data_IF_913165749835
#
_entry.id   IF_913165749835
#
_cell.length_a   1.000
_cell.length_b   1.000
_cell.length_c   1.000
_cell.angle_alpha   90.00
_cell.angle_beta   90.00
_cell.angle_gamma   90.00
#
_symmetry.space_group_name_H-M   'P 1'
#
loop_
_entity.id
_entity.type
_entity.pdbx_description
1 polymer ?
#
# COMPACT_ATOMS: atom_id res chain seq x y z
N UNK A 1 35.22 -44.97 10.83
CA UNK A 1 33.78 -43.87 10.41
C UNK A 1 33.84 -42.51 10.35
N UNK A 2 34.47 -41.86 9.35
CA UNK A 2 35.19 -40.73 9.32
C UNK A 2 33.79 -39.76 9.59
N UNK A 3 33.15 -38.82 10.22
CA UNK A 3 31.89 -38.10 10.01
C UNK A 3 32.54 -36.68 8.81
N UNK A 4 31.78 -36.78 7.89
CA UNK A 4 32.30 -35.80 6.92
C UNK A 4 31.15 -34.57 7.44
N UNK A 5 32.09 -33.30 7.98
CA UNK A 5 31.59 -32.17 8.02
C UNK A 5 30.81 -31.71 7.02
N UNK A 6 29.00 -31.51 6.98
CA UNK A 6 29.43 -30.54 6.51
C UNK A 6 29.76 -28.86 6.36
N UNK A 7 30.20 -28.65 5.86
CA UNK A 7 30.48 -27.40 5.77
C UNK A 7 29.53 -26.18 4.85
N UNK A 8 28.73 -25.42 6.12
CA UNK A 8 28.11 -24.47 5.30
C UNK A 8 28.86 -23.41 4.77
N UNK A 9 28.99 -23.59 3.27
CA UNK A 9 29.16 -22.21 2.47
C UNK A 9 28.41 -21.08 2.89
N UNK A 10 28.98 -19.69 4.04
CA UNK A 10 28.59 -18.92 4.28
C UNK A 10 27.62 -17.98 3.11
N UNK A 11 26.91 -18.02 3.22
CA UNK A 11 25.93 -17.13 2.16
C UNK A 11 26.42 -15.56 2.54
N UNK A 12 26.66 -15.22 1.38
CA UNK A 12 26.76 -13.44 1.62
C UNK A 12 25.85 -13.02 1.53
N UNK A 13 25.64 -12.63 3.18
CA UNK A 13 24.44 -11.63 3.67
C UNK A 13 24.68 -10.51 2.71
N UNK A 14 23.68 -10.33 1.58
CA UNK A 14 23.52 -9.19 0.98
C UNK A 14 22.77 -8.75 2.09
N UNK A 15 23.77 -6.93 2.61
CA UNK A 15 23.12 -5.72 2.98
C UNK A 15 21.98 -5.82 2.77
N UNK A 16 20.84 -6.47 3.28
CA UNK A 16 19.35 -6.17 2.50
C UNK A 16 18.88 -4.44 2.90
N UNK A 17 19.03 -3.78 1.87
CA UNK A 17 18.35 -2.06 2.18
C UNK A 17 16.84 -2.51 2.28
N UNK A 18 16.87 -2.03 4.07
CA UNK A 18 15.08 -1.91 4.72
C UNK A 18 14.90 -0.54 3.89
N UNK A 19 13.51 -1.08 2.70
CA UNK A 19 12.75 -0.06 2.19
C UNK A 19 11.79 0.80 3.42
N UNK A 20 11.60 2.02 3.86
CA UNK A 20 10.89 2.86 4.57
C UNK A 20 9.30 3.55 3.54
N UNK A 21 8.43 3.09 4.40
CA UNK A 21 7.37 3.51 3.70
C UNK A 21 6.73 4.54 4.75
N UNK A 22 5.99 5.59 4.17
CA UNK A 22 4.94 7.03 5.01
C UNK A 22 3.86 6.62 4.74
N UNK A 23 2.80 6.62 6.01
CA UNK A 23 1.64 6.63 5.60
C UNK A 23 1.25 7.61 6.43
N UNK A 24 0.21 8.71 5.37
CA UNK A 24 -0.35 9.78 5.64
C UNK A 24 -2.00 9.94 5.76
N UNK A 25 -2.44 9.50 7.36
CA UNK A 25 -3.75 9.51 7.28
C UNK A 25 -4.74 10.55 7.45
N UNK A 26 -5.61 10.52 6.89
CA UNK A 26 -6.45 11.88 6.27
C UNK A 26 -7.72 11.41 6.88
N UNK A 27 -8.09 12.61 8.04
CA UNK A 27 -9.54 12.21 8.37
C UNK A 27 -10.62 11.30 7.87
N UNK A 28 -10.91 10.38 8.11
CA UNK A 28 -11.81 9.28 8.00
C UNK A 28 -11.52 8.53 6.96
N UNK A 29 -9.96 8.39 6.90
CA UNK A 29 -9.32 7.16 6.57
C UNK A 29 -9.92 6.07 6.02
N UNK A 30 -9.74 5.09 5.25
CA UNK A 30 -10.23 3.55 5.23
C UNK A 30 -8.98 2.96 6.01
N UNK A 31 -9.75 2.23 7.36
CA UNK A 31 -9.17 1.56 8.17
C UNK A 31 -9.05 0.13 7.76
N UNK A 32 -9.55 -0.16 7.12
CA UNK A 32 -9.48 -1.53 6.29
C UNK A 32 -8.36 -1.52 4.86
N UNK A 33 -8.15 -0.35 4.28
CA UNK A 33 -7.29 -0.25 3.89
C UNK A 33 -5.92 -0.42 3.73
N UNK A 34 -5.98 0.67 4.89
CA UNK A 34 -4.93 1.19 6.03
C UNK A 34 -4.01 -0.39 6.13
N UNK A 35 -4.55 -1.10 6.80
CA UNK A 35 -4.87 -1.92 7.27
C UNK A 35 -3.89 -3.33 6.98
N UNK A 36 -4.56 -3.10 5.73
CA UNK A 36 -4.17 -4.54 4.78
C UNK A 36 -3.02 -4.30 4.01
N UNK A 37 -2.56 -3.22 4.09
CA UNK A 37 -1.29 -2.73 3.09
C UNK A 37 0.07 -2.28 4.06
N UNK A 38 -0.42 -2.43 5.57
CA UNK A 38 0.68 -2.09 6.67
C UNK A 38 0.74 -3.36 6.89
N UNK A 39 -0.18 -4.57 6.75
CA UNK A 39 -0.31 -5.96 7.47
C UNK A 39 0.57 -6.74 6.63
N UNK A 40 0.31 -6.24 5.51
CA UNK A 40 1.28 -6.75 4.12
C UNK A 40 2.96 -6.68 4.14
N UNK A 41 3.00 -5.78 4.72
CA UNK A 41 4.56 -5.04 5.11
C UNK A 41 4.95 -5.77 6.41
N UNK A 42 4.59 -5.72 7.58
CA UNK A 42 4.82 -6.52 8.85
C UNK A 42 4.77 -7.84 9.02
N UNK A 43 3.97 -8.60 8.04
CA UNK A 43 4.18 -10.06 7.21
C UNK A 43 5.22 -10.66 6.74
N UNK A 44 5.85 -9.43 5.88
CA UNK A 44 6.71 -9.87 5.12
C UNK A 44 8.45 -9.49 5.97
N UNK A 45 8.03 -8.55 6.79
CA UNK A 45 9.29 -8.87 8.27
C UNK A 45 9.46 -9.71 8.84
N UNK A 46 8.16 -10.80 8.97
CA UNK A 46 7.94 -12.12 9.65
C UNK A 46 8.91 -13.14 8.95
N UNK A 47 9.22 -13.21 7.84
CA UNK A 47 9.89 -13.88 6.54
C UNK A 47 11.30 -13.14 6.45
N UNK A 48 11.12 -12.32 6.02
CA UNK A 48 12.06 -11.22 6.01
C UNK A 48 13.02 -9.95 6.73
N UNK A 49 13.81 -10.23 7.97
CA UNK A 49 13.45 -9.53 9.51
C UNK A 49 14.42 -8.13 8.26
N UNK A 50 13.85 -6.74 8.53
CA UNK A 50 14.20 -5.67 8.45
C UNK A 50 13.78 -5.27 6.89
N UNK A 51 13.22 -6.15 6.17
CA UNK A 51 12.91 -5.72 4.68
C UNK A 51 11.88 -4.34 4.70
N UNK A 52 11.11 -4.20 5.56
CA UNK A 52 10.53 -2.48 5.65
C UNK A 52 10.35 -2.05 7.29
N UNK A 53 10.74 -0.42 6.91
CA UNK A 53 10.09 0.32 8.08
C UNK A 53 8.50 0.73 7.92
N UNK A 54 8.45 0.89 8.62
CA UNK A 54 6.50 1.61 8.31
C UNK A 54 6.62 2.81 9.50
N UNK A 55 6.20 4.01 9.29
CA UNK A 55 5.88 5.09 9.76
C UNK A 55 4.45 5.68 9.18
N UNK A 56 3.78 6.45 10.20
CA UNK A 56 2.20 7.31 10.20
C UNK A 56 2.56 8.55 10.30
N UNK A 57 1.82 9.56 9.46
CA UNK A 57 1.56 10.76 9.49
C UNK A 57 0.53 11.14 9.78
N UNK A 58 0.11 12.52 10.37
CA UNK A 58 -1.34 12.94 10.05
C UNK A 58 -0.57 14.70 9.74
N UNK A 59 -1.20 15.07 8.82
CA UNK A 59 -0.83 16.93 8.46
C UNK A 59 -1.06 17.86 9.49
N UNK A 60 -1.38 17.65 10.76
CA UNK A 60 -1.05 18.21 11.54
C UNK A 60 -0.37 17.82 13.35
N UNK A 61 0.05 16.38 12.96
CA UNK A 61 0.76 15.90 14.13
C UNK A 61 -0.48 15.19 15.02
N UNK A 62 -2.02 15.81 14.92
CA UNK A 62 -2.82 15.61 15.89
C UNK A 62 -3.42 13.70 15.30
N UNK A 63 -3.94 13.51 16.56
CA UNK A 63 -4.76 12.06 16.03
C UNK A 63 -5.60 12.35 14.93
N UNK A 64 -5.82 10.35 14.41
CA UNK A 64 -7.09 10.81 13.11
C UNK A 64 -8.11 9.84 13.43
N UNK A 65 -8.98 10.11 12.48
CA UNK A 65 -10.37 9.59 12.81
C UNK A 65 -10.41 8.46 11.80
N UNK A 66 -10.61 7.31 11.69
CA UNK A 66 -10.72 6.23 10.47
C UNK A 66 -12.44 6.62 10.24
N UNK A 67 -12.64 5.85 9.10
CA UNK A 67 -13.99 5.52 8.55
C UNK A 67 -14.77 4.15 9.74
N UNK A 68 -14.21 3.99 10.21
CA UNK A 68 -14.76 2.82 11.16
C UNK A 68 -14.81 3.58 12.87
N UNK A 69 -14.27 4.62 13.00
CA UNK A 69 -14.22 5.33 14.04
C UNK A 69 -13.53 5.38 15.44
N UNK A 70 -12.29 4.30 14.63
CA UNK A 70 -11.23 4.34 15.32
C UNK A 70 -10.44 5.57 16.04
N UNK A 71 -9.71 5.91 16.67
CA UNK A 71 -8.73 7.28 16.76
C UNK A 71 -7.16 6.40 16.72
N UNK A 72 -6.42 6.70 15.69
CA UNK A 72 -5.02 6.45 15.20
C UNK A 72 -4.62 7.43 16.02
N UNK A 73 -3.02 7.65 17.04
CA UNK A 73 -2.21 8.46 17.15
C UNK A 73 -1.12 7.93 16.21
N UNK A 74 -1.01 9.07 15.05
CA UNK A 74 0.31 8.82 13.91
C UNK A 74 1.67 9.02 14.87
N UNK A 75 2.73 8.67 14.41
CA UNK A 75 3.93 8.75 14.61
C UNK A 75 4.34 10.21 14.78
N UNK A 76 4.29 11.04 13.73
CA UNK A 76 4.28 12.18 13.82
C UNK A 76 3.43 12.95 12.44
N UNK A 77 3.72 14.48 12.83
CA UNK A 77 3.35 15.32 11.93
C UNK A 77 3.82 15.16 10.17
N UNK A 78 3.52 14.84 8.95
CA UNK A 78 4.04 14.86 7.67
C UNK A 78 5.01 16.81 7.62
N UNK A 79 5.85 16.34 7.23
CA UNK A 79 7.01 17.18 7.55
C UNK A 79 7.40 16.78 5.96
N UNK A 80 8.12 17.55 5.40
CA UNK A 80 9.47 17.80 4.14
C UNK A 80 11.16 17.10 4.77
N UNK A 81 11.22 17.64 6.51
CA UNK A 81 12.02 16.40 7.05
C UNK A 81 11.91 15.29 7.30
N UNK A 82 10.52 14.74 7.59
CA UNK A 82 9.99 13.51 8.14
C UNK A 82 9.95 12.56 6.28
N UNK A 83 9.80 13.26 5.72
CA UNK A 83 10.03 12.45 3.74
C UNK A 83 11.83 11.86 3.67
N UNK A 84 12.48 12.62 4.48
CA UNK A 84 13.95 12.09 3.91
C UNK A 84 14.43 10.93 3.88
N UNK A 85 14.11 9.49 4.36
CA UNK A 85 14.50 8.67 4.35
C UNK A 85 13.34 7.64 4.27
N UNK A 86 12.17 8.15 3.70
CA UNK A 86 11.02 7.52 2.97
C UNK A 86 11.46 6.74 1.21
N UNK A 87 11.12 5.64 1.21
CA UNK A 87 11.29 5.12 -0.55
C UNK A 87 9.60 4.89 -1.19
N UNK A 88 8.60 5.13 -0.15
CA UNK A 88 7.56 5.28 -0.70
C UNK A 88 6.62 5.82 0.33
N UNK A 89 5.71 6.98 0.01
CA UNK A 89 4.51 7.17 0.44
C UNK A 89 3.59 7.44 0.05
N UNK A 90 2.45 6.72 0.99
CA UNK A 90 1.23 6.18 0.68
C UNK A 90 -0.01 7.41 1.68
N UNK A 91 -0.67 7.84 0.31
CA UNK A 91 -1.81 8.41 0.94
C UNK A 91 -3.02 8.20 1.34
N UNK A 92 -3.50 8.12 2.96
CA UNK A 92 -5.03 7.17 2.95
C UNK A 92 -6.04 7.85 2.99
N UNK A 93 -6.47 7.76 2.09
CA UNK A 93 -8.16 8.41 2.03
C UNK A 93 -9.17 7.00 2.35
N UNK A 94 -10.31 7.42 2.46
CA UNK A 94 -11.34 7.27 2.67
C UNK A 94 -12.85 7.35 2.18
N UNK A 95 -14.26 6.44 2.45
CA UNK A 95 -15.28 6.62 2.12
C UNK A 95 -15.65 8.39 2.22
N UNK A 96 -15.49 9.04 3.52
CA UNK A 96 -15.72 9.66 4.27
C UNK A 96 -14.58 10.75 4.44
N UNK A 97 -13.63 11.17 3.66
CA UNK A 97 -12.87 11.54 3.10
C UNK A 97 -13.11 12.93 2.51
N UNK A 98 -12.88 13.97 2.92
CA UNK A 98 -13.61 15.57 1.94
C UNK A 98 -12.37 15.46 0.84
N UNK A 99 -12.98 15.27 -0.51
CA UNK A 99 -12.59 15.87 -1.43
C UNK A 99 -12.35 17.48 -1.71
N UNK A 100 -11.22 18.15 -0.90
CA UNK A 100 -11.07 19.33 -0.90
C UNK A 100 -9.67 19.44 -1.27
N UNK A 101 -9.14 20.72 -1.67
CA UNK A 101 -7.99 20.78 -1.72
C UNK A 101 -6.98 20.99 -0.17
N UNK A 102 -5.95 20.97 -0.30
CA UNK A 102 -4.75 20.62 0.72
C UNK A 102 -3.57 21.09 0.26
N UNK A 103 -3.37 22.35 0.43
CA UNK A 103 -1.96 22.69 0.00
C UNK A 103 -0.70 22.04 0.42
N UNK A 104 -1.02 21.96 2.01
CA UNK A 104 0.39 21.44 2.15
C UNK A 104 0.96 19.81 1.90
N UNK A 105 -0.52 19.49 1.63
CA UNK A 105 -0.27 18.12 1.23
C UNK A 105 0.05 17.76 0.34
N UNK A 106 -0.15 18.68 -0.81
CA UNK A 106 0.35 19.12 -2.03
C UNK A 106 1.73 19.19 -2.57
N UNK A 107 2.14 20.37 -1.71
CA UNK A 107 3.75 20.14 -1.35
C UNK A 107 4.42 19.35 -1.16
N UNK A 108 4.17 18.71 -0.01
CA UNK A 108 4.86 17.61 0.46
C UNK A 108 4.78 16.21 -0.89
N UNK A 109 3.88 15.80 -1.89
CA UNK A 109 3.85 15.64 -2.52
C UNK A 109 5.21 15.55 -3.64
N UNK A 110 4.88 17.25 -3.83
CA UNK A 110 5.63 17.38 -5.13
C UNK A 110 6.91 17.45 -4.57
N UNK A 111 7.56 17.43 -3.00
CA UNK A 111 8.57 17.31 -2.47
C UNK A 111 9.29 15.79 -2.34
N UNK A 112 8.12 15.54 -2.16
CA UNK A 112 8.45 13.63 -2.62
C UNK A 112 8.69 13.40 -4.00
N UNK A 113 8.15 13.69 -4.67
CA UNK A 113 8.64 13.50 -6.14
C UNK A 113 9.97 13.71 -6.55
N UNK A 114 10.22 14.79 -6.30
CA UNK A 114 11.73 15.57 -6.13
C UNK A 114 12.72 14.74 -5.47
N UNK A 115 12.53 14.21 -4.69
CA UNK A 115 13.29 13.28 -3.98
C UNK A 115 13.03 11.78 -4.29
N UNK A 116 12.88 11.62 -5.41
CA UNK A 116 12.63 10.44 -6.05
C UNK A 116 12.05 9.16 -5.75
N UNK A 117 10.60 9.99 -4.41
CA UNK A 117 10.25 8.75 -3.51
C UNK A 117 8.82 8.68 -4.13
N UNK A 118 8.49 7.36 -4.40
CA UNK A 118 7.52 6.88 -4.70
C UNK A 118 6.04 7.34 -4.40
N UNK A 119 4.84 7.37 -5.18
CA UNK A 119 3.87 7.76 -4.62
C UNK A 119 2.84 6.97 -4.87
N UNK A 120 1.56 6.78 -3.62
CA UNK A 120 0.83 5.64 -3.25
C UNK A 120 -0.81 6.17 -2.97
N UNK A 121 -1.84 6.30 -2.94
CA UNK A 121 -2.93 6.22 -2.81
C UNK A 121 -4.00 4.98 -2.62
N UNK A 122 -3.85 5.30 -1.63
CA UNK A 122 -5.63 4.10 -0.91
C UNK A 122 -7.02 4.73 -1.01
N UNK A 123 -7.69 3.87 -1.40
CA UNK A 123 -9.19 4.52 -1.62
C UNK A 123 -9.46 5.72 -2.72
N UNK A 124 -9.46 6.73 -1.54
CA UNK A 124 -10.04 8.17 -2.93
C UNK A 124 -8.19 9.20 -2.43
N UNK A 125 -7.49 8.04 -1.84
CA UNK A 125 -6.01 8.94 -1.95
C UNK A 125 -5.39 9.10 -2.78
N UNK A 126 -5.92 8.46 -4.55
CA UNK A 126 -5.43 8.84 -5.58
C UNK A 126 -5.78 9.87 -6.19
N UNK A 127 -7.08 10.72 -5.59
CA UNK A 127 -7.66 11.88 -6.04
C UNK A 127 -6.41 13.30 -5.34
N UNK A 128 -6.07 12.98 -4.05
CA UNK A 128 -5.45 14.20 -3.96
C UNK A 128 -3.69 14.14 -4.41
N UNK A 129 -3.31 12.87 -5.15
CA UNK A 129 -2.02 12.71 -6.04
C UNK A 129 -2.54 13.79 -6.84
N UNK A 130 -3.74 13.05 -8.07
CA UNK A 130 -4.29 13.78 -8.86
C UNK A 130 -4.09 15.38 -8.61
N UNK A 131 -4.71 15.84 -7.86
CA UNK A 131 -4.55 17.25 -7.28
C UNK A 131 -3.49 17.97 -7.15
N UNK A 132 -2.10 17.49 -6.88
CA UNK A 132 -0.78 17.72 -6.73
C UNK A 132 -0.07 17.67 -8.37
N UNK A 133 -0.93 16.98 -9.65
CA UNK A 133 0.01 17.04 -10.58
C UNK A 133 0.53 15.70 -10.62
N UNK A 134 0.38 14.63 -9.62
CA UNK A 134 1.34 13.44 -9.46
C UNK A 134 1.18 12.67 -10.43
N UNK A 135 -0.26 12.55 -10.84
CA UNK A 135 -0.42 11.38 -11.86
C UNK A 135 -0.50 11.53 -13.40
N UNK A 136 -0.19 12.46 -13.71
CA UNK A 136 -0.04 13.50 -15.36
C UNK A 136 0.57 11.77 -15.91
N UNK A 137 0.67 11.44 -16.79
CA UNK A 137 1.17 10.50 -17.56
C UNK A 137 1.07 9.10 -17.28
N UNK A 138 0.55 8.46 -15.99
CA UNK A 138 -0.12 7.62 -15.62
C UNK A 138 -1.39 6.81 -15.19
N UNK A 139 -1.20 5.08 -15.51
CA UNK A 139 -2.41 4.61 -15.01
C UNK A 139 -2.57 4.71 -13.88
N UNK A 140 -4.03 4.69 -13.40
CA UNK A 140 -4.06 4.91 -12.01
C UNK A 140 -5.79 4.14 -11.67
N UNK A 141 -5.86 4.38 -10.68
CA UNK A 141 -7.40 3.57 -10.06
C UNK A 141 -7.68 4.08 -8.79
N UNK A 142 -8.99 4.42 -7.89
CA UNK A 142 -9.47 4.93 -6.90
C UNK A 142 -11.00 4.35 -6.90
N UNK A 143 -11.45 4.55 -5.82
CA UNK A 143 -12.54 3.43 -5.20
C UNK A 143 -14.17 3.98 -6.21
N UNK A 144 -14.59 3.13 -6.42
CA UNK A 144 -15.77 3.40 -7.84
C UNK A 144 -16.52 4.91 -7.39
N UNK A 145 -16.95 4.62 -6.07
CA UNK A 145 -17.56 6.39 -5.77
C UNK A 145 -16.77 7.36 -6.27
N UNK A 146 -15.50 7.27 -6.05
CA UNK A 146 -14.83 8.76 -6.40
C UNK A 146 -14.37 9.04 -8.23
N UNK A 147 -14.30 7.97 -8.93
CA UNK A 147 -13.37 7.56 -10.45
C UNK A 147 -14.32 8.89 -11.20
N UNK A 148 -15.55 9.07 -11.07
CA UNK A 148 -16.03 10.63 -11.68
C UNK A 148 -15.46 12.12 -11.27
N UNK A 149 -14.77 11.85 -10.14
CA UNK A 149 -14.54 13.16 -9.36
C UNK A 149 -12.95 13.14 -9.84
N UNK A 150 -11.79 11.87 -9.80
CA UNK A 150 -11.20 11.52 -10.48
C UNK A 150 -10.67 11.93 -12.00
N UNK A 151 -11.59 11.71 -12.63
CA UNK A 151 -11.68 11.84 -14.08
C UNK A 151 -11.55 13.25 -14.63
N UNK A 152 -12.87 14.05 -13.85
CA UNK A 152 -12.53 15.18 -13.99
C UNK A 152 -10.95 16.20 -13.61
N UNK A 153 -10.15 15.84 -12.93
CA UNK A 153 -9.65 16.29 -12.75
C UNK A 153 -7.90 15.56 -13.14
N UNK A 154 -8.16 14.31 -13.35
CA UNK A 154 -7.07 13.86 -13.64
C UNK A 154 -7.28 13.55 -15.56
N UNK A 155 -6.71 14.40 -15.84
CA UNK A 155 -7.00 14.49 -17.58
C UNK A 155 -6.01 14.03 -18.36
N UNK A 156 -5.10 14.34 -17.59
CA UNK A 156 -3.81 13.66 -18.34
C UNK A 156 -3.14 12.25 -18.07
N UNK A 157 -3.70 11.22 -17.29
CA UNK A 157 -4.09 9.98 -16.46
C UNK A 157 -5.22 9.33 -16.87
N UNK A 158 -4.86 7.91 -17.13
CA UNK A 158 -5.53 6.99 -17.49
C UNK A 158 -5.88 6.45 -16.31
N UNK A 159 -7.60 6.98 -15.66
CA UNK A 159 -8.12 6.51 -14.89
C UNK A 159 -8.76 4.87 -15.47
N UNK A 160 -8.40 3.73 -14.62
CA UNK A 160 -9.29 2.95 -14.65
C UNK A 160 -10.41 2.26 -13.71
N UNK A 161 -10.70 0.75 -13.90
CA UNK A 161 -11.65 -0.13 -12.99
C UNK A 161 -11.08 -0.97 -12.35
N UNK A 162 -9.47 -1.22 -12.54
CA UNK A 162 -9.00 -1.87 -11.53
C UNK A 162 -8.86 -1.71 -10.35
N UNK A 163 -8.90 -2.96 -9.58
CA UNK A 163 -8.88 -2.93 -8.21
C UNK A 163 -7.38 -2.21 -7.64
N UNK A 164 -6.25 -2.47 -8.12
CA UNK A 164 -5.13 -1.88 -8.31
C UNK A 164 -4.43 -1.57 -9.38
N UNK A 165 -4.05 -0.74 -9.52
CA UNK A 165 -2.49 -0.37 -10.27
C UNK A 165 -1.12 -0.07 -9.69
N UNK A 166 0.02 -0.50 -10.51
CA UNK A 166 1.37 -0.68 -9.76
C UNK A 166 2.08 0.31 -11.32
N UNK A 167 1.98 1.40 -11.30
CA UNK A 167 2.67 1.92 -12.86
C UNK A 167 3.64 2.80 -12.12
N UNK A 168 5.07 2.08 -12.65
CA UNK A 168 6.50 2.74 -12.03
C UNK A 168 6.46 3.23 -11.05
N UNK A 169 6.32 4.19 -10.58
CA UNK A 169 6.86 4.83 -9.15
C UNK A 169 5.49 5.40 -8.86
N UNK A 170 4.09 5.08 -8.87
CA UNK A 170 2.75 5.63 -8.62
C UNK A 170 1.98 4.15 -8.42
N UNK A 171 1.48 4.29 -7.78
CA UNK A 171 0.75 2.99 -6.69
C UNK A 171 -0.86 3.49 -6.41
N UNK A 172 -2.01 3.14 -6.98
CA UNK A 172 -2.82 3.17 -6.46
C UNK A 172 -3.76 2.09 -6.20
N UNK A 173 -4.69 1.81 -5.37
CA UNK A 173 -5.71 0.88 -4.89
C UNK A 173 -7.12 1.16 -4.08
N UNK A 174 -8.16 0.52 -4.84
CA UNK A 174 -9.29 1.19 -4.76
C UNK A 174 -10.13 0.72 -3.79
N UNK A 175 -9.59 -0.10 -3.23
CA UNK A 175 -10.61 -1.04 -2.37
C UNK A 175 -9.10 -1.91 -1.07
N UNK A 176 -10.00 -2.48 -0.18
CA UNK A 176 -8.93 -2.88 0.89
C UNK A 176 -8.41 -4.17 0.09
N UNK A 177 -8.95 -4.80 -0.12
CA UNK A 177 -8.32 -6.21 -1.11
C UNK A 177 -7.49 -5.57 -2.42
N UNK A 178 -7.24 -4.82 -2.75
CA UNK A 178 -6.73 -4.16 -4.00
C UNK A 178 -5.62 -2.94 -3.16
N UNK A 179 -5.72 -2.78 -1.78
CA UNK A 179 -4.44 -2.30 -1.46
C UNK A 179 -3.40 -3.91 -1.53
N UNK A 180 -3.60 -4.53 -0.88
CA UNK A 180 -2.92 -5.42 -0.69
C UNK A 180 -2.45 -6.48 -1.47
N UNK A 181 -3.27 -6.42 -2.42
CA UNK A 181 -2.71 -7.10 -3.72
C UNK A 181 -1.11 -6.17 -4.47
N UNK A 182 -1.60 -4.40 -4.39
CA UNK A 182 -0.72 -3.86 -4.54
C UNK A 182 0.44 -3.51 -3.92
N UNK A 183 0.39 -3.67 -2.33
CA UNK A 183 1.93 -4.09 -1.72
C UNK A 183 2.54 -5.43 -1.62
N UNK A 184 1.73 -6.16 -2.15
CA UNK A 184 2.25 -7.57 -2.79
C UNK A 184 2.65 -7.58 -3.86
N UNK A 185 2.58 -6.62 -5.09
CA UNK A 185 3.28 -6.84 -6.39
C UNK A 185 4.15 -5.78 -6.40
N UNK A 186 4.72 -4.68 -5.36
CA UNK A 186 5.51 -3.84 -4.91
C UNK A 186 6.78 -4.56 -3.86
N UNK A 187 6.05 -5.64 -3.83
CA UNK A 187 7.06 -6.54 -2.60
C UNK A 187 8.06 -7.37 -3.48
N UNK A 188 6.63 -8.19 -4.78
CA UNK A 188 7.66 -8.81 -5.50
C UNK A 188 8.43 -8.37 -6.32
N UNK A 189 8.27 -7.03 -6.76
CA UNK A 189 9.53 -6.15 -7.56
C UNK A 189 10.54 -5.59 -6.77
N UNK A 190 10.87 -5.39 -5.79
CA UNK A 190 11.44 -4.88 -4.66
C UNK A 190 12.63 -6.29 -4.23
N UNK A 191 11.87 -7.35 -3.64
CA UNK A 191 12.51 -8.33 -3.18
C UNK A 191 12.49 -10.01 -3.84
N UNK A 192 11.45 -9.51 -4.95
CA UNK A 192 10.98 -11.14 -5.92
C UNK A 192 9.95 -11.90 -5.41
N UNK A 193 9.79 -12.55 -6.06
CA UNK A 193 8.63 -13.54 -6.18
C UNK A 193 8.03 -14.25 -4.93
N UNK A 194 9.54 -14.86 -4.25
CA UNK A 194 9.64 -15.51 -3.47
C UNK A 194 9.20 -15.20 -1.74
N UNK A 195 9.35 -13.92 -1.84
CA UNK A 195 8.78 -13.41 -0.45
C UNK A 195 7.08 -12.93 -0.47
N UNK A 196 6.51 -12.12 -1.80
CA UNK A 196 5.40 -12.01 -1.89
C UNK A 196 4.70 -13.19 -1.94
N UNK A 197 5.23 -14.31 -2.11
CA UNK A 197 4.28 -15.67 -2.52
C UNK A 197 4.45 -16.30 -0.93
N UNK A 198 5.28 -15.79 -0.15
CA UNK A 198 5.20 -16.65 1.02
C UNK A 198 4.48 -15.97 1.92
N UNK A 199 4.10 -14.13 2.18
CA UNK A 199 3.14 -13.33 2.89
C UNK A 199 1.80 -13.85 2.40
N UNK A 200 1.91 -14.20 0.76
CA UNK A 200 0.40 -14.92 0.81
C UNK A 200 -0.34 -15.77 1.29
N UNK A 201 0.73 -17.16 1.30
CA UNK A 201 0.81 -18.26 2.22
C UNK A 201 0.30 -17.94 3.88
N UNK A 202 0.74 -17.10 4.18
CA UNK A 202 1.10 -15.94 5.40
C UNK A 202 -0.75 -15.74 5.60
N UNK A 203 -0.85 -14.64 4.96
CA UNK A 203 -2.45 -13.92 5.14
C UNK A 203 -3.56 -14.68 4.36
N UNK A 204 -3.30 -15.39 3.71
CA UNK A 204 -4.74 -16.10 2.86
C UNK A 204 -5.20 -17.26 3.50
N UNK A 205 -4.14 -18.23 4.48
CA UNK A 205 -4.23 -19.46 4.91
C UNK A 205 -5.34 -19.79 5.05
N UNK A 206 -6.60 -19.09 5.47
CA UNK A 206 -8.07 -18.98 5.90
C UNK A 206 -8.49 -19.10 4.01
N UNK A 207 -8.48 -18.21 3.06
CA UNK A 207 -8.87 -18.61 2.20
C UNK A 207 -8.22 -20.00 1.35
N UNK A 208 -7.32 -20.58 1.55
CA UNK A 208 -7.15 -21.82 1.14
C UNK A 208 -8.02 -23.11 1.45
N UNK A 209 -8.11 -22.68 2.89
CA UNK A 209 -8.83 -23.85 3.89
C UNK A 209 -10.42 -23.41 3.28
N UNK A 210 -10.88 -22.76 2.76
CA UNK A 210 -12.14 -22.83 2.87
C UNK A 210 -12.59 -22.71 1.42
N UNK A 211 -11.59 -22.59 0.24
CA UNK A 211 -11.36 -23.26 -0.99
C UNK A 211 -11.77 -24.62 -0.74
N UNK A 212 -10.95 -25.59 -0.08
CA UNK A 212 -10.49 -26.43 -0.15
C UNK A 212 -12.00 -27.65 0.11
N UNK A 213 -12.39 -26.83 1.57
CA UNK A 213 -13.85 -27.04 2.16
C UNK A 213 -14.90 -26.68 1.29
N UNK A 214 -14.79 -26.43 -0.01
CA UNK A 214 -15.93 -26.17 -0.86
C UNK A 214 -15.82 -27.23 -1.89
N UNK A 215 -16.09 -28.47 -1.78
CA UNK A 215 -16.37 -29.89 -2.94
C UNK A 215 -17.87 -29.62 -3.06
N UNK A 216 -18.32 -29.75 -3.91
CA UNK A 216 -19.57 -29.72 -4.54
C UNK A 216 -20.53 -29.79 -3.97
N UNK A 217 -20.82 -28.58 -3.83
CA UNK A 217 -22.91 -28.09 -3.46
C UNK A 217 -23.24 -27.84 -4.78
N UNK A 218 -22.20 -27.65 -6.34
CA UNK A 218 -23.28 -27.16 -7.48
C UNK A 218 -23.69 -28.50 -8.15
N UNK A 219 -23.17 -29.54 -7.50
CA UNK A 219 -23.50 -30.76 -8.70
C UNK A 219 -25.47 -31.62 -8.67
N UNK A 220 -26.02 -31.14 -7.55
CA UNK A 220 -27.36 -31.61 -7.16
C UNK A 220 -28.70 -30.72 -7.20
N UNK A 221 -28.52 -30.14 -8.19
CA UNK A 221 -29.88 -28.85 -8.66
C UNK A 221 -30.49 -29.36 -9.86
N UNK A 222 -29.38 -30.40 -11.08
CA UNK A 222 -29.84 -30.26 -12.29
C UNK A 222 -30.33 -32.35 -12.27
N UNK A 223 -31.49 -32.45 -11.76
CA UNK A 223 -32.23 -33.47 -12.13
C UNK A 223 -33.79 -33.30 -12.12
#
# INVERSE_FOLDING_TARGET
MQGQNVRFVGDKRETIQTSCVGFILLEHFSLPAFTQALDTLITANLIQSQAFATRTFSLDGGSVTSDLGLVICPDARASGEGLVELDLLVVCGGLRTALRDMPELGQLLKQAQHKGIALSGLWNGAWFLARAGQLDGYRCTIHPEHRAALAEIAKDSQVTSESYIVDRDRLTAASPTGAFNMVLEWINQLYGRHLADAVVDILAFEESRYRRARPALHEKMSE
#
